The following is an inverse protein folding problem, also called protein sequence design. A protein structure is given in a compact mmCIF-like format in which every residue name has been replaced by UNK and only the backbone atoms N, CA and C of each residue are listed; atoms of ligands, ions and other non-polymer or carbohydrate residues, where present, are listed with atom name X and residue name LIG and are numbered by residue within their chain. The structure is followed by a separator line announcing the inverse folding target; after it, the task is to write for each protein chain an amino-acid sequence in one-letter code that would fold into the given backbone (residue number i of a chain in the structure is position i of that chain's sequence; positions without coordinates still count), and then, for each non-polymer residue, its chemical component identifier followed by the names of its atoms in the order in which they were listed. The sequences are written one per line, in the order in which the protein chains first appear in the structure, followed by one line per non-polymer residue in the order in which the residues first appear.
data_IF_754476100975
#
_entry.id   IF_754476100975
#
_cell.length_a   1.000
_cell.length_b   1.000
_cell.length_c   1.000
_cell.angle_alpha   90.00
_cell.angle_beta   90.00
_cell.angle_gamma   90.00
#
_symmetry.space_group_name_H-M   'P 1'
#
loop_
_entity.id
_entity.type
_entity.pdbx_description
1 polymer ?
#
# COMPACT_ATOMS: atom_id res chain seq x y z
N UNK A 1 -7.10 12.21 -7.92
CA UNK A 1 -6.99 12.13 -9.25
C UNK A 1 -6.16 11.69 -9.76
N UNK A 2 -6.01 10.74 -10.88
CA UNK A 2 -5.16 10.06 -11.21
C UNK A 2 -5.06 9.73 -12.82
N UNK A 3 -4.27 9.02 -13.57
CA UNK A 3 -4.09 8.76 -14.73
C UNK A 3 -3.82 6.98 -15.14
N UNK A 4 -4.19 6.34 -13.78
CA UNK A 4 -4.41 4.99 -13.91
C UNK A 4 -5.12 4.45 -13.13
N UNK A 5 -5.06 2.90 -14.17
CA UNK A 5 -6.13 2.41 -13.48
C UNK A 5 -5.21 0.70 -13.10
N UNK A 6 -6.20 -0.15 -12.21
CA UNK A 6 -5.69 -0.90 -11.82
C UNK A 6 -5.62 -2.23 -13.28
N UNK A 7 -4.20 -3.10 -12.95
CA UNK A 7 -3.64 -3.77 -13.62
C UNK A 7 -2.84 -2.59 -14.62
N UNK A 8 -2.47 -1.71 -15.14
CA UNK A 8 -1.85 -0.99 -15.80
C UNK A 8 -0.02 -1.18 -15.08
N UNK A 9 0.70 -0.78 -16.06
CA UNK A 9 1.97 -0.86 -16.10
C UNK A 9 2.65 0.72 -15.73
N UNK A 10 3.40 0.73 -14.78
CA UNK A 10 3.84 2.12 -14.57
C UNK A 10 5.43 1.78 -15.35
N UNK A 11 5.42 3.42 -16.41
CA UNK A 11 6.31 3.32 -17.41
C UNK A 11 7.73 4.33 -16.27
N UNK A 12 8.98 3.70 -16.83
CA UNK A 12 9.70 4.10 -16.28
C UNK A 12 10.60 5.46 -16.90
N UNK A 13 9.70 5.71 -17.94
CA UNK A 13 10.28 7.07 -18.69
C UNK A 13 9.43 8.20 -18.29
N UNK A 14 8.40 8.18 -17.19
CA UNK A 14 7.64 9.57 -16.90
C UNK A 14 7.76 9.26 -15.57
N UNK A 15 7.70 10.52 -14.84
CA UNK A 15 7.42 11.31 -13.68
C UNK A 15 6.89 9.24 -12.66
N UNK A 16 7.27 9.27 -11.93
CA UNK A 16 6.92 8.20 -10.86
C UNK A 16 4.89 8.63 -10.22
N UNK A 17 4.64 9.88 -10.40
CA UNK A 17 3.69 9.80 -9.91
C UNK A 17 2.61 9.67 -10.61
N UNK A 18 1.48 8.60 -9.59
CA UNK A 18 0.18 7.94 -10.14
C UNK A 18 -1.25 8.22 -9.73
N UNK A 19 -1.00 9.00 -8.61
CA UNK A 19 -2.41 10.00 -8.30
C UNK A 19 -1.95 11.59 -7.52
N UNK A 20 -2.82 12.15 -7.36
CA UNK A 20 -3.13 12.72 -5.69
C UNK A 20 -4.12 12.41 -5.41
N UNK A 21 -3.83 13.00 -3.79
CA UNK A 21 -5.39 12.55 -3.09
C UNK A 21 -5.37 13.46 -2.33
N UNK A 22 -6.36 13.96 -2.37
CA UNK A 22 -6.85 15.48 -1.67
C UNK A 22 -8.04 15.41 -1.10
N UNK A 23 -7.80 16.56 0.17
CA UNK A 23 -8.97 16.50 1.30
C UNK A 23 -9.24 17.91 1.45
N UNK A 24 -10.70 18.13 1.90
CA UNK A 24 -10.67 19.07 2.45
C UNK A 24 -11.66 19.00 4.29
N UNK A 25 -11.57 19.98 4.68
CA UNK A 25 -12.46 20.20 6.11
C UNK A 25 -12.56 21.16 6.32
N UNK A 26 -13.64 21.13 7.61
CA UNK A 26 -14.04 22.83 7.68
C UNK A 26 -12.89 23.96 8.32
N UNK A 27 -11.82 22.90 8.96
CA UNK A 27 -10.31 23.47 9.74
C UNK A 27 -9.67 22.34 9.32
N UNK A 28 -8.17 23.15 9.25
CA UNK A 28 -7.12 22.47 9.46
C UNK A 28 -6.89 20.81 10.00
N UNK A 29 -7.47 20.77 11.06
CA UNK A 29 -7.70 19.76 11.42
C UNK A 29 -8.29 18.18 10.91
N UNK A 30 -9.50 18.89 10.84
CA UNK A 30 -10.27 18.35 10.28
C UNK A 30 -9.97 17.18 8.34
N UNK A 31 -9.25 18.45 7.98
CA UNK A 31 -8.80 18.17 6.86
C UNK A 31 -7.74 16.81 7.04
N UNK A 32 -6.79 17.06 8.27
CA UNK A 32 -5.74 16.35 8.31
C UNK A 32 -6.15 14.65 8.57
N UNK A 33 -7.60 14.62 9.59
CA UNK A 33 -7.90 13.62 10.06
C UNK A 33 -8.71 12.86 8.70
N UNK A 34 -9.51 13.45 7.67
CA UNK A 34 -9.84 13.11 6.53
C UNK A 34 -8.64 12.24 5.68
N UNK A 35 -7.72 13.17 5.56
CA UNK A 35 -6.56 12.62 4.90
C UNK A 35 -6.08 11.35 5.74
N UNK A 36 -5.40 11.10 7.00
CA UNK A 36 -5.59 10.24 7.45
C UNK A 36 -6.02 9.22 7.13
N UNK A 37 -7.63 9.06 7.21
CA UNK A 37 -8.41 8.23 7.13
C UNK A 37 -8.53 8.05 5.20
N UNK A 38 -8.05 9.00 4.32
CA UNK A 38 -8.09 8.32 2.93
C UNK A 38 -7.01 7.49 2.73
N UNK A 39 -5.96 7.74 3.46
CA UNK A 39 -4.67 6.79 3.34
C UNK A 39 -4.55 5.54 3.88
N UNK A 40 -5.40 5.79 4.71
CA UNK A 40 -5.91 4.26 5.64
C UNK A 40 -6.36 3.80 4.83
N UNK A 41 -7.44 3.50 3.78
CA UNK A 41 -8.22 3.24 3.02
C UNK A 41 -7.98 3.04 1.36
N UNK A 42 -6.51 3.90 0.97
CA UNK A 42 -6.08 3.78 0.03
C UNK A 42 -4.98 2.46 -0.30
N UNK A 43 -5.75 1.54 -1.18
CA UNK A 43 -5.41 0.28 -1.12
C UNK A 43 -4.32 0.11 -2.66
N UNK A 44 -3.27 0.43 -2.64
CA UNK A 44 -2.34 0.12 -3.50
C UNK A 44 -1.27 -1.09 -3.13
N UNK A 45 -0.84 -2.05 -4.49
CA UNK A 45 -0.42 -3.24 -4.31
C UNK A 45 0.57 -3.17 -5.40
N UNK A 46 1.76 -4.30 -5.08
CA UNK A 46 2.54 -4.17 -6.45
C UNK A 46 3.96 -3.45 -6.43
N UNK A 47 3.69 -1.92 -6.18
CA UNK A 47 4.59 -1.29 -5.68
C UNK A 47 4.87 -0.49 -4.68
N UNK A 48 6.43 -0.06 -4.22
CA UNK A 48 6.35 0.86 -3.14
C UNK A 48 5.82 2.30 -3.12
N UNK A 49 4.97 2.89 -2.39
CA UNK A 49 4.13 4.40 -2.29
C UNK A 49 4.92 5.13 -1.13
N UNK A 50 4.48 6.83 -1.13
CA UNK A 50 4.68 7.61 -0.13
C UNK A 50 3.86 7.25 0.49
N UNK A 51 2.57 6.60 0.99
CA UNK A 51 1.32 6.97 1.28
C UNK A 51 1.94 6.79 3.09
N UNK A 52 2.85 6.04 3.39
CA UNK A 52 3.29 5.79 5.04
C UNK A 52 3.90 7.12 5.72
N UNK A 53 4.66 7.62 4.02
CA UNK A 53 5.53 8.93 5.04
C UNK A 53 4.59 9.82 4.78
N UNK A 54 3.79 9.75 3.60
CA UNK A 54 2.37 11.19 4.21
C UNK A 54 1.61 11.02 5.41
N UNK A 55 1.37 9.77 5.53
CA UNK A 55 0.66 9.60 7.00
C UNK A 55 1.73 9.80 8.29
N UNK A 56 3.10 9.59 7.82
CA UNK A 56 4.08 9.97 9.28
C UNK A 56 4.05 11.53 9.45
N UNK A 57 4.14 12.80 8.11
CA UNK A 57 4.46 14.12 8.12
C UNK A 57 2.40 14.71 8.51
N UNK A 58 1.62 13.98 8.21
CA UNK A 58 0.33 14.36 8.83
C UNK A 58 0.49 14.26 10.44
N UNK A 59 0.83 13.19 11.04
CA UNK A 59 0.86 12.53 12.40
C UNK A 59 2.11 13.51 13.39
N UNK A 60 2.99 14.32 12.57
CA UNK A 60 3.83 15.01 13.16
C UNK A 60 3.34 16.32 13.90
N UNK A 61 4.08 16.15 15.23
CA UNK A 61 3.46 17.64 15.77
C UNK A 61 4.46 18.92 15.13
N UNK A 62 5.33 19.05 14.23
CA UNK A 62 5.38 20.45 13.65
C UNK A 62 4.33 20.49 12.51
N UNK A 63 4.48 19.51 12.02
CA UNK A 63 3.10 19.71 10.81
C UNK A 63 1.80 20.02 11.23
N UNK A 64 1.40 19.44 12.39
CA UNK A 64 0.02 19.43 12.96
C UNK A 64 -0.60 20.98 13.45
N UNK A 65 0.91 21.38 13.94
CA UNK A 65 0.94 22.85 14.82
C UNK A 65 0.92 23.80 13.54
N UNK A 66 1.71 23.72 12.35
CA UNK A 66 2.33 24.41 11.34
C UNK A 66 3.36 25.25 11.71
N UNK A 67 3.90 24.63 12.78
CA UNK A 67 5.38 25.69 12.94
C UNK A 67 6.66 25.06 12.12
N UNK A 68 6.55 24.94 10.65
CA UNK A 68 7.95 24.49 10.05
C UNK A 68 8.16 25.25 8.99
N UNK A 69 9.31 24.66 8.37
CA UNK A 69 9.83 25.35 6.94
C UNK A 69 9.86 24.47 5.98
N UNK A 70 10.76 24.75 4.97
CA UNK A 70 11.50 23.75 4.13
C UNK A 70 12.49 22.92 3.72
N UNK A 71 13.01 22.75 5.53
CA UNK A 71 13.88 21.86 6.15
C UNK A 71 12.64 20.70 6.76
N UNK A 72 11.87 20.91 7.12
CA UNK A 72 10.59 19.58 7.58
C UNK A 72 11.40 18.56 8.06
N UNK A 73 11.80 17.92 6.39
CA UNK A 73 12.32 16.13 6.18
C UNK A 73 13.71 16.35 6.65
N UNK A 74 14.38 16.97 6.76
CA UNK A 74 15.92 16.68 6.97
C UNK A 74 16.30 17.28 8.81
N UNK A 75 14.87 18.26 9.22
CA UNK A 75 15.29 18.30 10.61
C UNK A 75 13.98 17.11 11.39
N UNK A 76 13.33 16.48 11.01
CA UNK A 76 12.41 15.56 11.74
C UNK A 76 12.07 14.49 10.96
N UNK A 77 12.71 13.64 9.93
CA UNK A 77 12.68 12.96 9.63
C UNK A 77 14.04 11.57 9.29
N UNK A 78 14.00 10.62 9.29
CA UNK A 78 15.03 9.73 9.20
C UNK A 78 14.21 8.33 8.17
N UNK A 79 14.84 7.61 7.59
CA UNK A 79 14.10 6.21 7.07
C UNK A 79 13.60 5.19 8.02
N UNK A 80 14.30 5.04 9.06
CA UNK A 80 14.10 4.39 10.36
C UNK A 80 12.49 4.65 11.10
N UNK A 81 12.36 6.15 10.97
CA UNK A 81 10.60 6.52 11.30
C UNK A 81 9.67 5.68 10.88
N UNK A 82 9.94 4.66 9.23
CA UNK A 82 9.13 4.14 8.70
C UNK A 82 9.36 2.52 8.61
N UNK A 83 10.08 2.33 9.46
CA UNK A 83 10.57 0.88 9.59
C UNK A 83 9.39 0.75 11.20
N UNK A 84 8.41 -0.67 10.67
CA UNK A 84 8.13 -1.38 11.52
C UNK A 84 8.60 -1.60 13.02
N UNK A 85 8.55 -0.44 13.97
CA UNK A 85 9.07 -1.30 15.26
C UNK A 85 8.98 -2.84 15.19
N UNK A 86 10.22 -3.42 15.58
CA UNK A 86 10.36 -5.04 15.90
C UNK A 86 9.25 -5.73 17.05
N UNK A 87 8.57 -5.95 16.45
CA UNK A 87 7.68 -6.84 17.21
C UNK A 87 8.18 -7.79 18.49
N UNK A 88 7.49 -6.91 19.43
CA UNK A 88 7.90 -7.84 21.18
C UNK A 88 8.37 -9.32 20.81
N UNK A 89 9.41 -9.81 22.12
CA UNK A 89 9.94 -10.97 21.50
C UNK A 89 8.19 -12.20 22.04
N UNK A 90 7.50 -11.84 22.63
CA UNK A 90 6.36 -12.49 23.28
C UNK A 90 5.32 -12.49 22.08
N UNK A 91 4.90 -11.63 21.32
CA UNK A 91 4.02 -11.52 20.01
C UNK A 91 4.65 -12.51 18.99
N UNK A 92 6.22 -12.29 18.82
CA UNK A 92 7.03 -13.23 17.83
C UNK A 92 7.06 -14.48 18.36
N UNK A 93 7.02 -15.28 19.25
CA UNK A 93 6.68 -16.25 20.01
C UNK A 93 5.41 -16.86 19.96
N UNK A 94 4.46 -16.33 20.13
CA UNK A 94 3.19 -16.33 19.95
C UNK A 94 2.98 -16.57 18.29
N UNK A 95 3.28 -15.94 17.47
CA UNK A 95 3.06 -15.85 16.00
C UNK A 95 3.72 -16.99 15.67
N UNK A 96 5.34 -17.59 16.15
CA UNK A 96 5.57 -18.78 15.48
C UNK A 96 4.99 -19.99 15.89
N UNK A 97 4.50 -19.71 17.22
CA UNK A 97 3.75 -20.85 18.02
C UNK A 97 2.17 -21.22 16.77
N UNK A 98 1.49 -20.17 16.56
CA UNK A 98 0.60 -20.04 15.99
C UNK A 98 0.71 -21.06 14.14
N UNK A 99 1.79 -20.33 13.29
CA UNK A 99 2.24 -20.78 12.53
C UNK A 99 2.55 -22.36 12.32
N UNK A 100 3.48 -22.70 13.84
CA UNK A 100 4.02 -23.93 13.76
C UNK A 100 2.51 -24.95 13.79
N UNK A 101 0.99 -24.62 14.61
CA UNK A 101 -0.14 -25.25 14.69
C UNK A 101 -1.06 -25.38 13.89
N UNK A 102 -0.88 -23.96 12.51
CA UNK A 102 -1.59 -23.90 11.40
C UNK A 102 -0.43 -25.06 10.36
N UNK A 103 0.82 -25.48 10.31
CA UNK A 103 1.58 -25.78 9.21
C UNK A 103 0.90 -27.94 9.88
N UNK A 104 1.22 -27.72 10.89
CA UNK A 104 0.57 -29.22 11.40
C UNK A 104 -0.72 -29.41 11.20
N UNK A 105 -1.55 -28.74 10.88
CA UNK A 105 -2.69 -29.12 10.24
C UNK A 105 -2.88 -29.08 8.73
N UNK A 106 -2.01 -28.54 8.04
CA UNK A 106 -2.30 -28.42 6.85
C UNK A 106 -1.35 -29.52 5.78
N UNK A 107 -1.16 -30.94 6.69
CA UNK A 107 -0.39 -32.07 6.21
C UNK A 107 -1.78 -32.96 5.98
N UNK A 108 -2.36 -32.88 4.96
CA UNK A 108 -3.05 -33.75 4.25
C UNK A 108 -2.47 -33.85 2.92
N UNK A 109 -2.09 -35.29 2.17
CA UNK A 109 -1.77 -35.37 1.01
C UNK A 109 -2.28 -34.64 0.05
N UNK A 110 -1.41 -34.02 -0.93
CA UNK A 110 -1.76 -33.46 -2.33
C UNK A 110 -1.82 -34.92 -3.23
N UNK A 111 -2.88 -35.42 -3.20
CA UNK A 111 -3.25 -36.50 -4.57
C UNK A 111 -3.30 -35.00 -5.69
N UNK A 112 -2.70 -35.69 -6.57
CA UNK A 112 -2.27 -34.62 -7.76
C UNK A 112 -3.47 -35.05 -8.73
N UNK A 113 -4.24 -34.31 -8.55
CA UNK A 113 -5.86 -34.26 -10.13
C UNK A 113 -5.30 -33.54 -10.83
N UNK A 114 -4.75 -33.90 -11.95
CA UNK A 114 -4.54 -33.36 -13.61
C UNK A 114 -5.89 -33.49 -14.24
N UNK A 115 -6.37 -31.95 -14.06
CA UNK A 115 -7.30 -32.16 -14.46
C UNK A 115 -7.44 -30.82 -15.13
N UNK A 116 -6.47 -29.80 -16.15
CA UNK A 116 -6.80 -27.81 -16.68
C UNK A 116 -7.92 -28.61 -17.40
N UNK A 117 -9.25 -27.29 -17.12
CA UNK A 117 -10.05 -26.75 -17.83
C UNK A 117 -9.28 -25.31 -19.15
N UNK A 118 -8.83 -25.72 -20.27
CA UNK A 118 -8.40 -24.56 -21.23
C UNK A 118 -9.24 -23.30 -20.81
N UNK A 119 -8.09 -22.98 -20.67
CA UNK A 119 -8.53 -20.59 -21.13
C UNK A 119 -9.21 -20.85 -21.82
N UNK A 120 -10.70 -20.37 -21.49
CA UNK A 120 -11.76 -19.35 -22.64
C UNK A 120 -10.93 -17.58 -22.81
N UNK A 121 -10.12 -17.78 -23.49
CA UNK A 121 -9.52 -16.56 -23.87
C UNK A 121 -10.93 -15.33 -24.17
N UNK A 122 -11.15 -14.68 -23.38
CA UNK A 122 -12.20 -13.17 -23.03
C UNK A 122 -12.37 -12.46 -24.30
N UNK A 123 -13.66 -12.53 -24.99
CA UNK A 123 -14.18 -12.15 -25.88
C UNK A 123 -13.51 -10.63 -26.24
N UNK A 124 -13.79 -9.69 -24.68
CA UNK A 124 -13.22 -8.45 -24.69
C UNK A 124 -11.47 -7.97 -25.24
N UNK A 125 -10.92 -9.10 -24.82
CA UNK A 125 -9.37 -8.90 -25.32
C UNK A 125 -8.96 -9.10 -26.35
N UNK A 126 -9.61 -10.21 -27.06
CA UNK A 126 -9.74 -10.18 -28.68
C UNK A 126 -10.05 -9.16 -29.62
N UNK A 127 -11.43 -8.00 -29.49
CA UNK A 127 -11.99 -7.00 -29.68
C UNK A 127 -11.05 -5.99 -29.55
N UNK A 128 -10.15 -6.07 -29.09
CA UNK A 128 -9.04 -4.83 -28.17
C UNK A 128 -7.85 -5.04 -29.52
N UNK A 129 -7.57 -5.83 -30.19
CA UNK A 129 -6.23 -5.64 -31.09
C UNK A 129 -6.72 -6.16 -32.30
N UNK A 130 -8.22 -5.34 -32.47
CA UNK A 130 -8.56 -5.00 -33.98
C UNK A 130 -7.75 -4.85 -35.26
N UNK A 131 -7.12 -6.16 -35.86
CA UNK A 131 -7.08 -5.73 -37.71
C UNK A 131 -6.50 -4.71 -37.82
N UNK A 132 -5.24 -4.86 -38.08
CA UNK A 132 -3.73 -3.87 -38.95
C UNK A 132 -2.98 -5.14 -39.30
#
# INVERSE_FOLDING_TARGET
DDGFEQGMDIPIYYDPMIAKLVTFGKDRQEAIERMLRAIDEYQITGIQTTLPFGRYVLQHPAFVSGNFDTNFIRDHFTPADLTPAAPDASVAKVAAVLTAMLMTEKKAPVVASSDAPAAAGSNWKRNRLGAR
#
